data_IF_134239960739
#
_entry.id   IF_134239960739
#
_cell.length_a   1.000
_cell.length_b   1.000
_cell.length_c   1.000
_cell.angle_alpha   90.00
_cell.angle_beta   90.00
_cell.angle_gamma   90.00
#
_symmetry.space_group_name_H-M   'P 1'
#
loop_
_entity.id
_entity.type
_entity.pdbx_description
1 polymer ?
#
# COMPACT_ATOMS: atom_id res chain seq x y z
N UNK A 1 5.76 3.61 -7.49
CA UNK A 1 6.02 3.37 -5.90
C UNK A 1 5.38 2.62 -5.50
N UNK A 2 6.17 1.70 -4.21
CA UNK A 2 5.71 0.72 -3.72
C UNK A 2 5.71 1.33 -2.03
N UNK A 3 4.61 1.01 -1.19
CA UNK A 3 4.79 0.94 0.13
C UNK A 3 3.61 -0.41 0.97
N UNK A 4 4.26 -0.85 1.97
CA UNK A 4 3.49 -1.92 2.93
C UNK A 4 3.44 -1.83 4.37
N UNK A 5 2.52 -1.73 4.47
CA UNK A 5 1.99 -1.93 6.01
C UNK A 5 2.08 -3.34 6.54
N UNK A 6 2.30 -3.69 7.51
CA UNK A 6 2.63 -4.91 8.57
C UNK A 6 1.73 -5.23 9.40
N UNK A 7 0.60 -5.95 9.11
CA UNK A 7 -0.57 -6.03 9.96
C UNK A 7 -0.43 -7.04 11.06
N UNK A 8 -0.85 -7.18 12.43
CA UNK A 8 -0.29 -7.76 13.36
C UNK A 8 -1.81 -7.94 14.08
N UNK A 9 -2.64 -9.36 13.62
CA UNK A 9 -3.95 -9.72 14.42
C UNK A 9 -3.76 -10.59 15.09
N UNK A 10 -4.26 -9.90 16.79
CA UNK A 10 -4.40 -10.57 18.09
C UNK A 10 -5.84 -11.08 18.81
N UNK A 11 -6.60 -11.24 17.64
CA UNK A 11 -8.08 -10.92 17.85
C UNK A 11 -8.19 -12.59 17.04
N UNK A 12 -9.43 -13.29 17.55
CA UNK A 12 -9.67 -14.74 16.64
C UNK A 12 -11.10 -14.35 15.92
N UNK A 13 -10.77 -13.02 15.10
CA UNK A 13 -11.57 -13.00 14.23
C UNK A 13 -10.93 -12.66 12.72
N UNK A 14 -11.20 -12.45 12.02
CA UNK A 14 -10.53 -12.26 10.26
C UNK A 14 -11.05 -10.76 9.80
N UNK A 15 -10.19 -9.99 9.80
CA UNK A 15 -9.87 -8.23 9.56
C UNK A 15 -9.83 -8.17 8.16
N UNK A 16 -10.67 -7.74 7.39
CA UNK A 16 -10.53 -7.29 5.79
C UNK A 16 -10.08 -5.44 5.58
N UNK A 17 -9.83 -5.21 5.05
CA UNK A 17 -10.00 -3.95 4.32
C UNK A 17 -10.75 -3.07 4.01
N UNK A 18 -11.46 -2.38 5.10
CA UNK A 18 -12.62 -1.10 4.50
C UNK A 18 -12.55 0.11 5.75
N UNK A 19 -13.78 0.01 5.54
CA UNK A 19 -14.19 1.42 6.16
C UNK A 19 -14.47 1.43 7.32
N UNK A 20 -14.76 0.85 8.07
CA UNK A 20 -15.69 0.56 9.05
C UNK A 20 -14.52 0.63 10.39
N UNK A 21 -15.10 0.87 11.96
CA UNK A 21 -13.79 0.28 12.68
C UNK A 21 -13.53 -1.31 13.01
N UNK A 22 -14.30 -2.29 12.33
CA UNK A 22 -14.16 -3.75 12.39
C UNK A 22 -13.28 -3.95 11.01
N UNK A 23 -12.77 -3.13 10.15
CA UNK A 23 -12.08 -3.08 8.83
C UNK A 23 -10.30 -2.55 9.50
N UNK A 24 -9.60 -3.26 8.64
CA UNK A 24 -8.11 -2.51 8.57
C UNK A 24 -8.08 -1.48 7.44
N UNK A 25 -7.27 -0.61 7.38
CA UNK A 25 -6.92 0.10 6.44
C UNK A 25 -5.46 0.16 6.22
N UNK A 26 -4.57 0.17 5.45
CA UNK A 26 -3.42 0.43 4.84
C UNK A 26 -3.10 1.88 3.92
N UNK A 27 -3.26 3.31 4.18
CA UNK A 27 -3.19 4.05 3.65
C UNK A 27 -1.72 4.96 3.97
N UNK A 28 -0.85 4.97 2.84
CA UNK A 28 0.38 5.78 2.92
C UNK A 28 0.38 7.36 2.26
N UNK A 29 0.01 8.41 2.60
CA UNK A 29 -0.15 9.63 2.35
C UNK A 29 1.60 10.12 1.73
N UNK A 30 1.57 10.64 0.40
CA UNK A 30 3.02 10.95 -0.02
C UNK A 30 3.14 12.83 -0.14
N UNK A 31 3.16 13.53 0.83
CA UNK A 31 3.90 14.62 0.76
C UNK A 31 4.76 15.40 -0.24
N UNK A 32 4.83 15.85 -1.39
CA UNK A 32 5.75 15.88 -2.11
C UNK A 32 5.60 18.03 -2.84
N UNK A 33 6.69 17.82 -3.08
CA UNK A 33 6.63 19.40 -3.82
C UNK A 33 7.57 19.26 -5.25
N UNK A 34 7.24 20.22 -6.48
CA UNK A 34 8.35 20.00 -7.17
C UNK A 34 8.56 21.49 -8.03
N UNK A 35 10.00 21.27 -8.69
CA UNK A 35 9.69 22.56 -9.46
C UNK A 35 8.94 22.63 -10.91
N UNK A 36 8.45 24.30 -11.02
CA UNK A 36 7.39 24.44 -12.01
C UNK A 36 6.22 23.43 -11.86
N UNK A 37 5.38 23.24 -13.24
CA UNK A 37 4.38 22.83 -13.44
C UNK A 37 4.18 21.12 -13.81
N UNK A 38 5.36 20.25 -13.26
CA UNK A 38 5.11 19.01 -13.60
C UNK A 38 4.92 18.14 -12.02
N UNK A 39 3.72 19.01 -11.78
CA UNK A 39 2.54 18.23 -10.44
C UNK A 39 2.18 17.03 -11.08
N UNK A 40 2.54 15.83 -10.12
CA UNK A 40 1.83 14.22 -10.04
C UNK A 40 0.52 14.29 -10.60
N UNK A 41 -0.19 14.05 -11.79
CA UNK A 41 -1.53 13.66 -12.30
C UNK A 41 -2.22 12.56 -11.47
N UNK A 42 -1.53 11.69 -11.68
CA UNK A 42 -2.00 10.11 -10.91
C UNK A 42 -1.44 10.18 -9.37
N UNK A 43 -1.66 10.92 -8.75
CA UNK A 43 -1.43 10.92 -7.28
C UNK A 43 -1.94 9.38 -6.66
N UNK A 44 -3.17 8.98 -7.07
CA UNK A 44 -3.20 7.16 -5.93
C UNK A 44 -2.96 6.03 -6.74
N UNK A 45 -2.39 5.17 -6.16
CA UNK A 45 -2.04 3.95 -6.26
C UNK A 45 -2.80 2.91 -5.12
N UNK A 46 -3.60 2.04 -6.24
CA UNK A 46 -4.15 0.60 -4.70
C UNK A 46 -3.53 -0.59 -5.87
N UNK A 47 -3.65 -1.23 -4.57
CA UNK A 47 -2.95 -2.64 -5.10
C UNK A 47 -4.23 -3.86 -4.77
N UNK A 48 -4.52 -5.01 -4.44
CA UNK A 48 -5.02 -5.69 -4.02
C UNK A 48 -3.94 -6.78 -2.86
N UNK A 49 -2.38 -6.16 -2.88
CA UNK A 49 -2.05 -6.33 -1.64
C UNK A 49 -1.81 -8.21 -2.01
N UNK A 50 -0.88 -9.07 -1.50
CA UNK A 50 -0.48 -9.70 -1.18
C UNK A 50 -1.85 -10.63 -0.61
N UNK A 51 -2.31 -12.11 -0.75
CA UNK A 51 -1.12 -12.67 -2.04
C UNK A 51 -1.93 -12.34 -3.02
N UNK A 52 -2.25 -12.13 -3.59
CA UNK A 52 -2.72 -11.62 -4.89
C UNK A 52 -1.89 -11.01 -6.05
N UNK A 53 -0.96 -10.04 -5.42
CA UNK A 53 -0.45 -9.17 -6.13
C UNK A 53 1.11 -9.08 -5.16
N UNK A 54 2.30 -9.41 -5.90
CA UNK A 54 3.76 -9.36 -5.19
C UNK A 54 4.85 -8.07 -6.32
N UNK A 55 5.14 -7.98 -5.31
CA UNK A 55 6.26 -6.72 -6.19
C UNK A 55 6.91 -7.48 -7.08
N UNK A 56 7.91 -8.50 -6.72
CA UNK A 56 8.69 -9.33 -7.56
C UNK A 56 8.07 -9.53 -9.01
N UNK A 57 6.79 -10.13 -8.69
CA UNK A 57 6.51 -10.75 -10.30
C UNK A 57 5.45 -9.57 -11.19
N UNK A 58 4.58 -9.15 -10.44
CA UNK A 58 4.01 -8.26 -11.24
C UNK A 58 4.32 -6.78 -11.35
N UNK A 59 4.90 -6.21 -10.26
CA UNK A 59 5.72 -4.82 -10.34
C UNK A 59 7.32 -4.82 -10.70
N UNK A 60 7.94 -6.33 -10.98
CA UNK A 60 9.18 -6.44 -11.31
C UNK A 60 10.79 -5.93 -10.63
N UNK A 61 9.97 -5.23 -9.29
CA UNK A 61 10.82 -4.47 -8.15
C UNK A 61 11.98 -5.36 -8.06
N UNK A 62 13.18 -5.11 -7.44
CA UNK A 62 14.04 -5.63 -7.48
C UNK A 62 14.98 -5.28 -5.88
N UNK A 63 14.39 -4.17 -5.40
CA UNK A 63 15.13 -3.70 -4.24
C UNK A 63 13.67 -3.50 -3.26
N UNK A 64 13.50 -4.54 -2.80
CA UNK A 64 12.37 -5.06 -1.49
C UNK A 64 12.94 -5.48 -0.21
N UNK A 65 12.32 -4.59 0.76
CA UNK A 65 12.93 -4.55 2.16
C UNK A 65 11.91 -6.02 2.31
N UNK A 66 13.06 -6.39 3.77
CA UNK A 66 12.42 -7.58 4.74
C UNK A 66 12.02 -7.07 5.21
N UNK A 67 10.63 -8.26 5.64
CA UNK A 67 9.76 -7.88 6.81
C UNK A 67 10.54 -8.21 8.26
#
# INVERSE_FOLDING_TARGET
VAARCVLNNKEDKEFTMGNTSDDEMCNYYLMYWVLGDRILRDNTCYSPGPPEYHWTSEAELNNIPKV
#
